data_IF_049804243016
#
_entry.id   IF_049804243016
#
_cell.length_a   1.000
_cell.length_b   1.000
_cell.length_c   1.000
_cell.angle_alpha   90.00
_cell.angle_beta   90.00
_cell.angle_gamma   90.00
#
_symmetry.space_group_name_H-M   'P 1'
#
loop_
_entity.id
_entity.type
_entity.pdbx_description
1 polymer ?
#
# COMPACT_ATOMS: atom_id res chain seq x y z
N UNK A 1 -0.85 11.85 -11.02
CA UNK A 1 -2.29 11.96 -11.05
C UNK A 1 -3.29 10.95 -11.23
N UNK A 2 -2.92 10.91 -12.67
CA UNK A 2 -4.08 9.72 -13.28
C UNK A 2 -3.86 8.01 -13.34
N UNK A 3 -2.82 7.76 -12.59
CA UNK A 3 -2.44 6.47 -12.37
C UNK A 3 -2.58 5.99 -11.13
N UNK A 4 -2.51 7.30 -10.03
CA UNK A 4 -3.04 7.23 -8.89
C UNK A 4 -5.09 6.86 -8.55
N UNK A 5 -5.12 7.51 -9.46
CA UNK A 5 -6.41 7.78 -9.40
C UNK A 5 -7.07 6.59 -9.97
N UNK A 6 -6.48 5.61 -11.00
CA UNK A 6 -6.35 4.58 -11.44
C UNK A 6 -6.50 3.51 -10.54
N UNK A 7 -5.57 3.84 -9.31
CA UNK A 7 -5.47 2.64 -7.82
C UNK A 7 -6.28 2.92 -7.30
N UNK A 8 -6.53 4.23 -6.64
CA UNK A 8 -8.00 4.41 -5.97
C UNK A 8 -9.14 3.39 -6.10
N UNK A 9 -9.60 3.64 -7.44
CA UNK A 9 -10.93 3.64 -8.75
C UNK A 9 -10.92 1.91 -8.42
N UNK A 10 -9.84 1.24 -8.69
CA UNK A 10 -9.30 -0.01 -8.18
C UNK A 10 -9.73 -0.91 -7.16
N UNK A 11 -9.55 0.05 -5.84
CA UNK A 11 -9.60 -0.36 -4.36
C UNK A 11 -11.13 -0.14 -4.21
N UNK A 12 -11.80 1.01 -4.60
CA UNK A 12 -12.83 0.91 -4.60
C UNK A 12 -13.81 0.13 -5.32
N UNK A 13 -13.31 0.12 -6.61
CA UNK A 13 -14.30 -1.02 -7.19
C UNK A 13 -14.48 -2.41 -6.61
N UNK A 14 -13.55 -2.93 -5.95
CA UNK A 14 -12.84 -4.17 -5.18
C UNK A 14 -13.79 -4.08 -4.11
N UNK A 15 -13.47 -3.13 -3.41
CA UNK A 15 -14.53 -3.24 -1.94
C UNK A 15 -16.16 -3.35 -2.53
N UNK A 16 -16.42 -2.06 -4.05
CA UNK A 16 -17.80 -2.09 -4.13
C UNK A 16 -18.36 -3.89 -4.28
N UNK A 17 -17.42 -4.32 -5.02
CA UNK A 17 -17.79 -5.75 -5.47
C UNK A 17 -17.91 -6.56 -4.06
N UNK A 18 -17.10 -6.28 -3.37
CA UNK A 18 -16.93 -7.33 -2.07
C UNK A 18 -18.35 -7.30 -1.47
N UNK A 19 -19.07 -6.19 -1.06
CA UNK A 19 -20.03 -5.77 -0.41
C UNK A 19 -20.80 -6.29 -1.58
N UNK A 20 -21.22 -6.21 -2.93
CA UNK A 20 -22.11 -7.08 -3.66
C UNK A 20 -22.46 -8.22 -3.18
N UNK A 21 -21.53 -9.19 -3.47
CA UNK A 21 -21.19 -10.43 -3.44
C UNK A 21 -21.89 -11.05 -1.60
N UNK A 22 -21.22 -10.24 -1.12
CA UNK A 22 -22.16 -10.50 0.83
C UNK A 22 -23.24 -10.33 0.89
N UNK A 23 -24.02 -9.15 -0.33
CA UNK A 23 -25.64 -8.91 -0.12
C UNK A 23 -26.18 -10.11 -1.01
N UNK A 24 -25.44 -10.45 -2.10
CA UNK A 24 -25.98 -11.86 -2.75
C UNK A 24 -26.06 -12.91 -1.52
N UNK A 25 -25.10 -13.39 -1.07
CA UNK A 25 -25.34 -14.23 -0.47
C UNK A 25 -26.36 -14.13 0.72
N UNK A 26 -26.29 -13.04 1.11
CA UNK A 26 -27.53 -12.26 2.36
C UNK A 26 -29.05 -13.11 1.44
N UNK A 27 -29.18 -12.51 0.43
CA UNK A 27 -30.46 -12.87 -0.64
C UNK A 27 -30.69 -14.15 -0.72
N UNK A 28 -29.49 -15.35 -0.78
CA UNK A 28 -29.76 -16.44 -1.19
C UNK A 28 -30.19 -17.30 0.65
N UNK A 29 -29.33 -16.66 1.23
CA UNK A 29 -29.55 -17.44 2.91
C UNK A 29 -30.76 -17.14 3.42
N UNK A 30 -31.58 -15.82 3.40
CA UNK A 30 -32.28 -15.51 4.39
C UNK A 30 -33.41 -15.25 4.18
N UNK A 31 -33.57 -14.78 2.70
CA UNK A 31 -35.10 -14.53 2.24
C UNK A 31 -35.57 -12.35 2.50
N UNK A 32 -34.77 -11.97 3.67
CA UNK A 32 -34.84 -11.40 4.39
C UNK A 32 -33.32 -10.42 4.00
N UNK A 33 -33.19 -9.42 3.01
CA UNK A 33 -32.31 -9.05 2.79
C UNK A 33 -32.37 -7.56 4.42
N UNK A 34 -30.62 -7.76 4.95
CA UNK A 34 -30.32 -6.70 5.57
C UNK A 34 -29.70 -7.38 6.72
N UNK A 35 -28.79 -7.98 6.62
CA UNK A 35 -28.51 -9.07 8.50
C UNK A 35 -27.46 -8.14 8.46
N UNK A 36 -27.76 -7.54 10.24
CA UNK A 36 -26.42 -6.51 10.04
C UNK A 36 -25.41 -7.45 10.12
N UNK A 37 -25.04 -8.33 10.81
CA UNK A 37 -24.05 -9.18 11.38
C UNK A 37 -23.41 -10.01 10.02
N UNK A 38 -24.12 -9.93 8.50
CA UNK A 38 -23.66 -10.44 7.15
C UNK A 38 -22.77 -9.15 7.17
N UNK A 39 -23.25 -8.04 6.94
CA UNK A 39 -22.78 -6.52 6.73
C UNK A 39 -21.07 -6.37 7.74
N UNK A 40 -21.25 -6.90 8.70
CA UNK A 40 -20.28 -6.80 9.66
C UNK A 40 -18.96 -7.88 9.27
N UNK A 41 -19.42 -8.66 8.90
CA UNK A 41 -18.73 -10.04 8.43
C UNK A 41 -17.99 -9.33 7.02
N UNK A 42 -18.76 -8.78 5.90
CA UNK A 42 -18.17 -8.03 4.81
C UNK A 42 -17.33 -6.95 5.31
N UNK A 43 -17.71 -6.31 6.13
CA UNK A 43 -16.31 -5.23 6.01
C UNK A 43 -15.20 -5.79 7.01
N UNK A 44 -15.84 -7.05 7.75
CA UNK A 44 -14.51 -7.28 8.46
C UNK A 44 -13.32 -8.03 7.34
N UNK A 45 -13.64 -9.28 6.22
CA UNK A 45 -13.49 -9.88 5.21
C UNK A 45 -12.93 -8.50 4.58
N UNK A 46 -13.05 -7.21 3.69
CA UNK A 46 -12.69 -6.46 2.86
C UNK A 46 -11.57 -6.12 4.16
N UNK A 47 -11.75 -5.44 5.65
CA UNK A 47 -10.89 -4.80 6.55
C UNK A 47 -9.40 -5.81 6.57
N UNK A 48 -9.51 -6.88 6.61
CA UNK A 48 -8.22 -7.69 6.67
C UNK A 48 -7.80 -8.03 4.87
N UNK A 49 -8.11 -7.56 3.60
CA UNK A 49 -7.68 -7.76 2.41
C UNK A 49 -7.12 -6.63 2.79
N UNK A 50 -8.10 -5.05 2.69
CA UNK A 50 -6.98 -3.92 2.63
C UNK A 50 -5.83 -3.36 3.57
N UNK A 51 -6.06 -3.78 4.66
CA UNK A 51 -4.85 -3.92 5.40
C UNK A 51 -3.00 -4.91 4.73
N UNK A 52 -3.64 -6.39 4.57
CA UNK A 52 -2.54 -6.83 3.75
C UNK A 52 -2.17 -6.37 2.49
N UNK A 53 -3.20 -5.10 1.35
CA UNK A 53 -2.50 -4.90 0.57
C UNK A 53 -1.62 -3.95 1.12
N UNK A 54 -2.18 -2.98 2.14
CA UNK A 54 -0.96 -1.86 2.28
C UNK A 54 -0.08 -2.20 2.99
N UNK A 55 0.49 -3.51 3.84
CA UNK A 55 1.87 -4.01 4.07
C UNK A 55 1.98 -4.40 3.01
N UNK A 56 2.00 -5.31 2.02
CA UNK A 56 2.87 -6.41 1.00
C UNK A 56 3.39 -4.93 -0.09
N UNK A 57 2.11 -3.75 -0.47
CA UNK A 57 2.76 -2.56 -1.24
C UNK A 57 3.84 -1.91 -0.51
N UNK A 58 3.60 -1.38 1.09
CA UNK A 58 4.99 -1.03 1.71
C UNK A 58 6.32 -1.78 1.81
N UNK A 59 6.09 -3.42 2.02
CA UNK A 59 6.99 -3.84 2.16
C UNK A 59 7.95 -4.13 0.64
N UNK A 60 7.05 -4.17 -0.41
CA UNK A 60 8.25 -4.13 -1.98
C UNK A 60 8.24 -2.68 -2.14
N UNK A 61 7.57 -1.90 -1.80
CA UNK A 61 8.23 -0.53 -2.01
C UNK A 61 10.06 -0.36 -0.99
N UNK A 62 9.34 -1.17 0.32
CA UNK A 62 11.17 -0.79 0.81
C UNK A 62 11.96 -2.03 0.06
N UNK A 63 11.71 -2.90 -0.43
CA UNK A 63 12.27 -3.23 -0.88
C UNK A 63 13.05 -3.57 -1.77
N UNK A 64 12.58 -2.62 -3.08
CA UNK A 64 12.99 -1.95 -4.31
C UNK A 64 14.11 -0.99 -3.70
N UNK A 65 13.73 -0.05 -2.28
CA UNK A 65 14.50 1.02 -1.97
C UNK A 65 15.55 0.62 -1.73
N UNK A 66 15.80 -1.02 -0.90
CA UNK A 66 17.14 -1.41 -0.63
C UNK A 66 17.91 -1.78 -1.69
N UNK A 67 17.32 -2.57 -2.73
CA UNK A 67 17.85 -3.07 -3.71
C UNK A 67 18.91 -1.99 -4.43
N UNK A 68 18.20 -0.47 -4.59
CA UNK A 68 18.75 0.46 -5.11
C UNK A 68 19.69 1.17 -4.19
N UNK A 69 19.60 0.67 -3.11
CA UNK A 69 21.05 1.72 -1.90
C UNK A 69 21.71 0.45 -2.22
N UNK A 70 21.43 -0.67 -1.93
CA UNK A 70 22.96 -1.86 -2.26
C UNK A 70 23.49 -1.62 -3.94
N UNK A 71 22.71 -1.42 -4.46
CA UNK A 71 23.19 -1.35 -5.96
C UNK A 71 24.53 -0.02 -6.05
N UNK A 72 23.64 1.03 -5.81
CA UNK A 72 24.49 2.66 -5.31
C UNK A 72 25.85 2.34 -4.57
N UNK A 73 25.47 1.41 -3.79
CA UNK A 73 27.17 1.59 -2.97
C UNK A 73 27.87 0.11 -3.32
N UNK A 74 27.84 -0.36 -4.05
CA UNK A 74 28.60 -0.97 -4.62
C UNK A 74 29.16 -0.80 -5.73
N UNK A 75 28.54 0.62 -6.46
CA UNK A 75 29.14 1.41 -7.08
C UNK A 75 30.41 2.64 -6.70
N UNK A 76 30.07 3.04 -5.68
CA UNK A 76 30.79 3.75 -4.64
C UNK A 76 31.48 3.36 -4.07
N UNK A 77 31.59 1.66 -3.74
CA UNK A 77 32.82 1.10 -3.44
C UNK A 77 33.72 0.71 -4.50
N UNK A 78 33.31 0.78 -6.03
CA UNK A 78 34.15 0.52 -7.06
C UNK A 78 34.87 1.80 -7.01
N UNK A 79 34.65 2.86 -7.27
CA UNK A 79 34.47 4.07 -7.06
C UNK A 79 36.03 4.54 -6.21
N UNK A 80 35.92 4.05 -5.61
CA UNK A 80 36.78 4.29 -4.00
C UNK A 80 38.14 3.92 -4.16
N UNK A 81 39.07 5.35 -4.57
CA UNK A 81 40.65 4.96 -4.43
C UNK A 81 40.93 4.95 -5.72
N UNK A 82 40.03 4.95 -7.01
CA UNK A 82 40.08 4.84 -8.45
C UNK A 82 40.67 6.67 -9.11
N UNK A 83 41.33 6.24 -10.40
CA UNK A 83 41.28 8.12 -10.95
C UNK A 83 39.66 8.30 -11.72
N UNK A 84 38.93 9.30 -11.33
CA UNK A 84 38.18 10.38 -11.59
C UNK A 84 37.99 10.54 -13.39
N UNK A 85 39.18 10.89 -13.86
CA UNK A 85 40.07 10.50 -15.08
C UNK A 85 39.51 9.81 -16.17
N UNK A 86 39.17 8.38 -15.97
CA UNK A 86 39.07 6.81 -16.50
C UNK A 86 37.44 6.99 -16.74
N UNK A 87 37.42 7.14 -18.42
CA UNK A 87 36.56 7.21 -18.69
C UNK A 87 35.10 6.05 -18.04
N UNK A 88 35.26 4.65 -17.80
CA UNK A 88 34.98 3.43 -17.12
C UNK A 88 34.45 4.44 -15.98
N UNK A 89 34.75 4.99 -14.99
CA UNK A 89 34.65 5.71 -13.68
C UNK A 89 33.84 6.20 -14.01
N UNK A 90 33.80 7.66 -15.11
CA UNK A 90 32.77 8.43 -15.40
C UNK A 90 31.68 8.07 -15.42
N UNK A 91 31.08 6.40 -16.69
CA UNK A 91 30.32 5.67 -16.92
C UNK A 91 29.98 5.60 -15.44
N UNK A 92 30.42 4.78 -14.38
CA UNK A 92 29.91 4.58 -13.10
C UNK A 92 29.40 5.47 -12.50
N UNK A 93 30.68 6.68 -11.85
CA UNK A 93 29.46 8.07 -11.80
C UNK A 93 28.07 8.25 -12.39
N UNK A 94 27.86 8.47 -13.77
CA UNK A 94 26.92 8.37 -13.97
C UNK A 94 25.95 7.65 -14.00
N UNK A 95 26.21 6.52 -13.71
CA UNK A 95 25.34 5.23 -13.05
C UNK A 95 24.67 5.47 -12.02
N UNK A 96 25.60 5.69 -11.00
CA UNK A 96 25.10 6.26 -10.07
C UNK A 96 24.12 7.49 -9.82
N UNK A 97 24.25 8.40 -10.40
CA UNK A 97 22.93 9.03 -10.93
C UNK A 97 22.13 9.05 -11.14
N UNK A 98 21.78 8.20 -12.10
CA UNK A 98 20.39 7.54 -12.32
C UNK A 98 20.00 6.56 -11.45
N UNK A 99 20.81 5.88 -10.62
CA UNK A 99 20.21 5.26 -9.35
C UNK A 99 19.60 6.33 -8.48
N UNK A 100 20.22 7.00 -8.18
CA UNK A 100 19.56 8.29 -7.41
C UNK A 100 18.28 8.91 -7.58
N UNK A 101 18.28 8.90 -9.05
CA UNK A 101 17.10 9.39 -9.16
C UNK A 101 15.81 8.21 -8.99
N UNK A 102 15.99 6.67 -9.56
CA UNK A 102 15.16 5.91 -9.05
C UNK A 102 15.54 6.01 -7.79
N UNK A 103 16.01 5.87 -6.77
CA UNK A 103 15.97 5.82 -5.56
C UNK A 103 14.41 6.99 -4.87
N UNK A 104 14.78 7.96 -5.15
CA UNK A 104 13.88 8.91 -5.06
C UNK A 104 12.54 8.82 -5.53
N UNK A 105 12.77 8.64 -6.97
CA UNK A 105 10.97 7.91 -7.21
C UNK A 105 10.79 6.91 -6.40
N UNK A 106 11.30 5.72 -6.41
CA UNK A 106 11.05 4.46 -5.02
C UNK A 106 10.44 5.37 -4.18
N UNK A 107 11.31 6.46 -3.07
CA UNK A 107 10.76 6.83 -2.16
C UNK A 107 9.11 7.71 -1.76
N UNK A 108 9.58 8.09 -3.10
CA UNK A 108 7.97 8.69 -3.49
C UNK A 108 6.73 7.90 -3.46
N UNK A 109 7.07 6.61 -3.63
CA UNK A 109 6.41 5.88 -4.22
C UNK A 109 5.64 5.24 -2.29
N UNK A 110 6.38 5.63 -1.27
CA UNK A 110 5.95 5.26 0.07
C UNK A 110 4.85 6.69 0.59
N UNK A 111 5.03 7.88 0.18
CA UNK A 111 4.43 9.06 0.18
C UNK A 111 3.23 8.64 -0.69
N UNK A 112 3.15 8.27 -1.87
CA UNK A 112 1.46 7.96 -2.78
C UNK A 112 1.09 6.62 -1.72
N UNK A 113 1.96 5.94 -1.29
CA UNK A 113 1.02 4.32 -0.32
C UNK A 113 0.55 5.31 1.00
N UNK A 114 0.82 6.38 1.51
CA UNK A 114 0.18 7.21 2.44
C UNK A 114 -0.94 7.44 1.99
N UNK A 115 -1.21 8.00 0.96
CA UNK A 115 -2.21 8.76 0.25
C UNK A 115 -3.33 8.05 -0.13
N UNK A 116 -2.87 6.74 -0.75
CA UNK A 116 -3.93 5.70 -1.40
C UNK A 116 -4.44 4.91 0.20
N UNK A 117 -3.52 4.94 1.27
CA UNK A 117 -4.10 4.25 2.70
C UNK A 117 -5.49 5.03 3.06
N UNK A 118 -4.79 6.24 3.17
CA UNK A 118 -5.96 7.52 3.50
C UNK A 118 -7.07 7.96 2.57
N UNK A 119 -7.27 7.59 1.53
CA UNK A 119 -8.12 7.17 0.37
C UNK A 119 -8.99 6.20 0.65
N UNK A 120 -8.23 5.28 0.66
CA UNK A 120 -8.93 3.34 0.70
C UNK A 120 -9.67 3.51 2.25
N UNK A 121 -8.72 3.62 3.45
CA UNK A 121 -10.01 4.19 4.77
C UNK A 121 -11.02 5.13 4.54
N UNK A 122 -10.78 6.32 3.95
CA UNK A 122 -11.90 7.07 3.86
C UNK A 122 -13.29 6.84 3.29
N UNK A 123 -12.83 5.84 1.80
CA UNK A 123 -13.75 5.29 1.41
C UNK A 123 -14.34 3.96 2.17
N UNK A 124 -13.56 3.36 2.98
CA UNK A 124 -14.03 2.07 3.90
C UNK A 124 -15.04 2.53 4.59
N UNK A 125 -14.24 3.66 5.18
CA UNK A 125 -15.70 4.33 6.70
C UNK A 125 -16.61 4.72 6.04
N UNK A 126 -16.99 5.26 4.84
CA UNK A 126 -18.41 5.79 4.08
C UNK A 126 -19.29 4.59 4.35
N UNK A 127 -18.45 3.37 3.77
CA UNK A 127 -19.74 2.01 3.88
C UNK A 127 -19.79 1.30 5.16
N UNK A 128 -18.84 1.28 6.01
CA UNK A 128 -18.60 0.60 7.17
C UNK A 128 -18.47 1.22 8.03
N UNK A 129 -19.33 2.25 8.50
CA UNK A 129 -19.71 3.17 9.87
C UNK A 129 -19.21 3.24 10.91
N UNK A 130 -19.96 1.98 11.68
CA UNK A 130 -20.02 1.10 12.75
C UNK A 130 -18.93 0.53 12.64
N UNK A 131 -17.99 -0.17 11.58
CA UNK A 131 -17.44 -0.93 11.95
C UNK A 131 -15.91 -0.57 12.87
N UNK A 132 -15.20 -1.71 13.85
CA UNK A 132 -14.31 -1.45 14.02
C UNK A 132 -13.62 -2.68 14.50
N UNK A 133 -12.67 -2.65 14.10
CA UNK A 133 -11.60 -4.58 14.47
C UNK A 133 -11.68 -4.75 15.55
N UNK A 134 -12.19 -6.24 15.49
CA UNK A 134 -11.75 -6.88 17.08
C UNK A 134 -10.98 -6.68 17.70
N UNK A 135 -11.14 -6.75 19.11
CA UNK A 135 -9.77 -6.75 19.81
C UNK A 135 -8.64 -7.44 20.24
N UNK A 136 -9.59 -8.64 19.52
CA UNK A 136 -8.38 -10.23 19.67
C UNK A 136 -7.99 -9.99 18.25
N UNK A 137 -8.13 -9.39 17.51
CA UNK A 137 -7.53 -8.96 16.13
C UNK A 137 -6.16 -7.92 16.32
N UNK A 138 -4.61 -7.92 17.24
CA UNK A 138 -3.93 -7.26 16.89
C UNK A 138 -3.18 -6.46 15.76
N UNK A 139 -2.99 -7.36 14.80
CA UNK A 139 -2.41 -6.58 13.90
C UNK A 139 -3.60 -5.31 13.35
N UNK A 140 -4.93 -5.67 13.30
CA UNK A 140 -5.80 -5.20 12.43
C UNK A 140 -6.23 -3.80 13.20
N UNK A 141 -5.84 -3.99 14.58
CA UNK A 141 -6.09 -3.24 15.75
C UNK A 141 -4.78 -1.73 15.49
N UNK A 142 -3.79 -2.52 14.66
CA UNK A 142 -2.18 -1.55 14.92
C UNK A 142 -2.75 -0.68 13.82
N UNK A 143 -3.07 -0.89 12.73
CA UNK A 143 -3.18 -0.06 12.13
C UNK A 143 -4.68 0.74 11.74
N UNK A 144 -5.65 0.21 12.23
CA UNK A 144 -6.76 1.20 13.24
C UNK A 144 -6.19 2.72 13.62
N UNK A 145 -5.43 1.96 14.64
CA UNK A 145 -4.54 3.10 15.48
C UNK A 145 -3.72 3.93 14.68
N UNK A 146 -3.00 3.06 14.13
CA UNK A 146 -1.88 4.17 13.42
C UNK A 146 -2.60 4.99 12.36
N UNK A 147 -3.55 5.02 11.79
CA UNK A 147 -4.24 6.09 10.99
C UNK A 147 -5.71 7.04 11.51
N UNK A 148 -5.41 6.78 12.77
CA UNK A 148 -6.10 7.88 13.44
C UNK A 148 -5.45 8.61 14.59
N UNK A 149 -4.17 8.16 14.72
CA UNK A 149 -3.02 8.80 15.33
C UNK A 149 -2.25 10.11 14.41
N UNK A 150 -2.24 9.87 13.01
CA UNK A 150 -2.18 11.10 12.24
C UNK A 150 -2.96 12.48 11.89
N UNK A 151 -4.29 12.57 13.01
CA UNK A 151 -5.11 13.22 12.74
C UNK A 151 -5.29 14.52 14.37
#
# INVERSE_FOLDING_TARGET
MKEYRKLDDSVTMRMNRNLAQFRDIDRHRSGRSGSPQLQDEACLHFWKELIANWENRTEIVNYCVGVVDASMEAKRQTLAGQDPKLDENRRTASSIYTDEVKRNQMRNELTVEAIIRQRSLDAFKSRCKFFEPPISDTRSRHWWDSVHADR
#
